data_IF_505396072268
#
_entry.id   IF_505396072268
#
_cell.length_a   1.000
_cell.length_b   1.000
_cell.length_c   1.000
_cell.angle_alpha   90.00
_cell.angle_beta   90.00
_cell.angle_gamma   90.00
#
_symmetry.space_group_name_H-M   'P 1'
#
loop_
_entity.id
_entity.type
_entity.pdbx_description
1 polymer ?
#
# COMPACT_ATOMS: atom_id res chain seq x y z
N UNK A 1 7.82 -9.49 56.92
CA UNK A 1 7.15 -10.19 55.53
C UNK A 1 7.33 -9.29 54.46
N UNK A 2 8.40 -9.13 53.51
CA UNK A 2 8.49 -8.52 51.94
C UNK A 2 7.32 -8.97 51.44
N UNK A 3 6.88 -8.42 50.88
CA UNK A 3 5.65 -8.59 49.81
C UNK A 3 6.88 -8.55 48.62
N UNK A 4 6.94 -9.07 47.71
CA UNK A 4 7.54 -9.19 46.60
C UNK A 4 6.71 -8.90 45.36
N UNK A 5 6.54 -7.45 44.91
CA UNK A 5 5.64 -6.90 43.91
C UNK A 5 6.16 -7.80 42.55
N UNK A 6 5.46 -8.98 41.86
CA UNK A 6 6.20 -8.98 40.59
C UNK A 6 5.48 -8.11 39.11
N UNK A 7 6.50 -7.16 39.20
CA UNK A 7 6.03 -7.02 37.62
C UNK A 7 5.74 -7.89 36.52
N UNK A 8 4.26 -7.64 36.13
CA UNK A 8 4.80 -8.77 34.72
C UNK A 8 4.58 -7.78 33.70
N UNK A 9 5.69 -7.58 32.58
CA UNK A 9 6.03 -6.75 31.53
C UNK A 9 5.05 -7.51 30.45
N UNK A 10 4.26 -6.88 29.86
CA UNK A 10 3.54 -7.25 28.46
C UNK A 10 4.04 -6.85 27.33
N UNK A 11 4.51 -7.76 26.92
CA UNK A 11 5.29 -7.17 25.63
C UNK A 11 4.25 -7.13 24.53
N UNK A 12 3.52 -6.43 23.67
CA UNK A 12 2.92 -6.51 23.07
C UNK A 12 3.91 -5.77 21.36
N UNK A 13 3.72 -7.32 21.00
CA UNK A 13 5.02 -6.71 19.76
C UNK A 13 3.64 -6.44 18.73
N UNK A 14 4.20 -5.34 18.19
CA UNK A 14 3.10 -4.53 16.92
C UNK A 14 3.62 -4.92 15.70
N UNK A 15 3.69 -5.73 15.01
CA UNK A 15 4.20 -5.88 13.57
C UNK A 15 3.66 -4.78 13.34
N UNK A 16 5.31 -4.07 12.29
CA UNK A 16 6.01 -3.09 11.43
C UNK A 16 5.54 -3.68 10.00
N UNK A 17 4.08 -3.49 9.63
CA UNK A 17 4.50 -3.74 7.91
C UNK A 17 5.36 -2.73 7.20
N UNK A 18 6.08 -3.29 6.03
CA UNK A 18 6.20 -1.93 5.58
C UNK A 18 5.27 -2.00 4.44
N UNK A 19 4.99 -0.81 3.94
CA UNK A 19 4.20 0.08 2.82
C UNK A 19 5.12 0.19 2.45
N UNK A 20 4.74 -0.28 0.45
CA UNK A 20 4.99 -0.43 -1.09
C UNK A 20 4.07 1.05 -1.84
N UNK A 21 4.58 1.99 -1.58
CA UNK A 21 3.25 2.94 -2.49
C UNK A 21 3.71 2.72 -4.16
N UNK A 22 2.31 1.91 -4.57
CA UNK A 22 2.45 1.67 -5.93
C UNK A 22 2.02 3.35 -6.90
N UNK A 23 0.95 3.82 -6.25
CA UNK A 23 0.44 5.06 -6.50
C UNK A 23 -0.21 6.02 -5.67
N UNK A 24 0.53 7.61 -5.85
CA UNK A 24 -0.28 8.43 -4.68
C UNK A 24 -0.52 9.80 -5.43
N UNK A 25 -1.78 10.33 -5.12
CA UNK A 25 -2.09 11.32 -6.11
C UNK A 25 -2.80 11.97 -4.97
N UNK A 26 -2.26 13.72 -4.76
CA UNK A 26 -2.68 14.05 -4.52
C UNK A 26 -3.64 15.52 -5.14
N UNK A 27 -3.35 15.51 -6.29
CA UNK A 27 -3.74 17.03 -7.22
C UNK A 27 -3.34 18.21 -7.21
N UNK A 28 -2.38 18.59 -6.22
CA UNK A 28 -2.07 19.55 -5.98
C UNK A 28 -1.01 20.07 -7.80
N UNK A 29 -0.37 18.62 -8.00
CA UNK A 29 0.29 19.12 -9.36
C UNK A 29 -0.36 19.44 -10.78
N UNK A 30 -1.79 19.86 -10.76
CA UNK A 30 -2.69 19.30 -12.00
C UNK A 30 -3.13 17.88 -12.06
N UNK A 31 -4.36 18.55 -13.02
CA UNK A 31 -4.56 16.94 -13.70
C UNK A 31 -3.83 15.46 -14.09
N UNK A 32 -3.45 14.53 -13.29
CA UNK A 32 -2.51 13.62 -13.62
C UNK A 32 -2.34 12.91 -14.70
N UNK A 33 -1.01 12.50 -15.32
CA UNK A 33 -1.34 11.95 -16.64
C UNK A 33 -1.14 10.75 -16.47
N UNK A 34 -2.11 9.77 -17.22
CA UNK A 34 -3.16 8.59 -18.18
C UNK A 34 -3.96 8.35 -17.29
N UNK A 35 -4.88 9.36 -16.42
CA UNK A 35 -5.96 9.02 -15.88
C UNK A 35 -6.87 9.42 -16.87
N UNK A 36 -8.02 9.42 -16.60
CA UNK A 36 -9.06 9.08 -17.96
C UNK A 36 -10.77 9.86 -16.86
N UNK A 37 -11.60 10.48 -17.66
CA UNK A 37 -12.84 10.63 -17.37
C UNK A 37 -13.11 9.88 -18.30
N UNK A 38 -14.53 9.69 -17.81
CA UNK A 38 -15.67 8.50 -18.75
C UNK A 38 -16.80 9.74 -18.26
N UNK A 39 -17.70 10.21 -18.91
CA UNK A 39 -19.16 10.47 -19.02
C UNK A 39 -20.19 9.02 -19.42
N UNK A 40 -20.68 8.97 -18.56
CA UNK A 40 -21.93 7.86 -19.30
C UNK A 40 -23.05 8.26 -19.05
N UNK A 41 -23.48 9.50 -18.24
CA UNK A 41 -24.97 9.89 -18.11
C UNK A 41 -25.03 10.94 -19.28
N UNK A 42 -24.00 11.57 -20.42
CA UNK A 42 -24.36 12.71 -20.79
C UNK A 42 -24.93 13.77 -20.39
N UNK A 43 -25.27 14.00 -19.15
CA UNK A 43 -26.08 15.15 -18.25
C UNK A 43 -25.45 16.34 -17.94
N UNK A 44 -25.78 17.68 -18.31
CA UNK A 44 -25.32 18.75 -18.13
C UNK A 44 -25.66 19.33 -16.42
N UNK A 45 -24.41 19.37 -16.18
CA UNK A 45 -24.60 20.19 -14.55
C UNK A 45 -25.96 21.53 -15.17
N UNK A 46 -26.61 21.60 -13.78
CA UNK A 46 -27.44 22.61 -13.44
C UNK A 46 -26.79 23.88 -13.49
N UNK A 47 -27.44 24.70 -13.52
CA UNK A 47 -27.00 26.14 -14.48
C UNK A 47 -27.19 27.50 -13.19
N UNK A 48 -26.17 26.74 -11.95
CA UNK A 48 -26.08 27.27 -10.96
C UNK A 48 -24.36 27.43 -10.87
N UNK A 49 -23.91 28.65 -10.42
CA UNK A 49 -22.35 28.90 -10.22
C UNK A 49 -21.71 27.70 -9.01
N UNK A 50 -22.52 27.37 -8.44
CA UNK A 50 -21.94 26.28 -7.48
C UNK A 50 -21.46 24.64 -8.47
N UNK A 51 -22.13 24.41 -9.59
CA UNK A 51 -21.77 22.86 -10.32
C UNK A 51 -21.59 23.65 -11.67
N UNK A 52 -21.83 24.68 -12.27
CA UNK A 52 -21.93 24.73 -14.14
C UNK A 52 -20.78 24.93 -14.08
N UNK A 53 -19.95 24.76 -13.85
CA UNK A 53 -18.10 25.54 -14.02
C UNK A 53 -17.78 23.17 -13.88
N UNK A 54 -17.88 22.08 -13.63
CA UNK A 54 -18.32 20.93 -13.51
C UNK A 54 -18.51 20.41 -14.80
N UNK A 55 -17.60 20.86 -16.18
CA UNK A 55 -17.69 20.69 -17.68
C UNK A 55 -17.58 18.71 -17.56
N UNK A 56 -16.88 18.16 -17.42
CA UNK A 56 -16.56 16.95 -17.52
C UNK A 56 -16.87 15.79 -16.67
N UNK A 57 -17.08 14.92 -16.52
CA UNK A 57 -17.59 13.76 -15.40
C UNK A 57 -16.74 13.59 -13.90
N UNK A 58 -15.58 14.32 -14.03
CA UNK A 58 -14.74 14.79 -12.78
C UNK A 58 -13.65 15.89 -13.60
N UNK A 59 -13.50 17.13 -12.54
CA UNK A 59 -12.64 18.02 -12.42
C UNK A 59 -11.52 18.10 -11.38
N UNK A 60 -10.96 18.90 -11.49
CA UNK A 60 -10.05 19.86 -10.49
C UNK A 60 -10.66 21.01 -10.08
N UNK A 61 -10.83 21.10 -9.11
CA UNK A 61 -11.18 22.16 -8.06
C UNK A 61 -10.36 22.33 -7.07
N UNK A 62 -10.11 23.96 -6.83
CA UNK A 62 -9.68 23.87 -5.14
C UNK A 62 -10.85 23.28 -3.77
N UNK A 63 -10.50 22.99 -3.05
CA UNK A 63 -10.94 22.42 -2.09
C UNK A 63 -11.73 23.59 -1.04
N UNK A 64 -13.40 23.39 -1.42
CA UNK A 64 -14.29 24.33 -1.18
C UNK A 64 -14.17 24.96 0.50
N UNK A 65 -13.48 24.31 1.57
CA UNK A 65 -13.47 24.19 2.99
C UNK A 65 -12.19 25.15 3.17
N UNK A 66 -11.06 25.18 2.03
CA UNK A 66 -9.62 25.09 2.13
C UNK A 66 -9.71 26.36 1.40
N UNK A 67 -10.00 27.20 0.74
CA UNK A 67 -10.40 28.23 -0.34
C UNK A 67 -8.90 29.03 0.18
N UNK A 68 -8.27 29.10 -0.85
CA UNK A 68 -7.17 29.93 -0.83
C UNK A 68 -5.95 29.38 -0.57
N UNK A 69 -5.54 28.15 0.45
CA UNK A 69 -4.27 27.53 0.39
C UNK A 69 -3.62 26.37 -0.67
N UNK A 70 -3.66 26.76 -1.71
CA UNK A 70 -3.98 25.72 -2.89
C UNK A 70 -4.02 24.24 -2.63
N UNK A 71 -5.28 23.73 -2.51
CA UNK A 71 -5.20 22.33 -1.72
C UNK A 71 -6.70 21.99 -2.97
N UNK A 72 -6.10 21.43 -4.13
CA UNK A 72 -6.92 20.76 -5.13
C UNK A 72 -7.35 19.42 -5.02
N UNK A 73 -8.65 19.41 -5.35
CA UNK A 73 -9.08 17.38 -5.16
C UNK A 73 -10.38 17.66 -6.50
N UNK A 74 -10.14 16.18 -6.75
CA UNK A 74 -11.46 15.73 -7.89
C UNK A 74 -12.79 15.76 -7.20
N UNK A 75 -13.87 16.77 -8.09
CA UNK A 75 -14.53 16.84 -7.80
C UNK A 75 -15.89 16.21 -8.80
N UNK A 76 -17.21 16.05 -8.53
CA UNK A 76 -18.02 15.36 -9.53
C UNK A 76 -19.63 15.79 -8.71
N UNK A 77 -20.30 16.05 -10.16
CA UNK A 77 -21.47 16.63 -9.72
C UNK A 77 -22.78 15.65 -10.12
N UNK A 78 -24.18 15.38 -9.36
CA UNK A 78 -24.88 14.92 -9.59
C UNK A 78 -26.42 15.68 -9.79
N UNK A 79 -26.18 16.79 -9.76
CA UNK A 79 -26.92 17.99 -9.90
C UNK A 79 -27.33 18.80 -11.10
N UNK A 80 -28.22 17.93 -11.61
CA UNK A 80 -27.95 17.76 -13.93
C UNK A 80 -29.25 19.29 -13.53
N UNK A 81 -29.31 19.91 -15.41
CA UNK A 81 -30.66 20.68 -15.64
C UNK A 81 -31.29 19.78 -15.80
N UNK A 82 -31.49 18.58 -16.08
CA UNK A 82 -32.60 17.44 -16.03
C UNK A 82 -32.18 16.60 -14.94
N UNK A 83 -32.70 16.30 -13.54
CA UNK A 83 -32.44 15.33 -12.49
C UNK A 83 -32.34 13.98 -12.73
N UNK A 84 -31.26 13.25 -12.65
CA UNK A 84 -30.71 11.99 -13.44
C UNK A 84 -29.95 11.41 -12.42
N UNK A 85 -29.54 10.20 -12.51
CA UNK A 85 -27.94 9.54 -12.00
C UNK A 85 -27.30 9.78 -12.64
N UNK A 86 -26.22 10.27 -11.87
CA UNK A 86 -24.79 10.10 -12.26
C UNK A 86 -24.10 8.74 -12.97
N UNK A 87 -23.59 8.92 -13.97
CA UNK A 87 -22.28 7.83 -14.21
C UNK A 87 -21.22 7.89 -14.78
N UNK A 88 -20.52 9.02 -13.71
CA UNK A 88 -19.50 9.64 -13.99
C UNK A 88 -18.45 8.88 -13.42
N UNK A 89 -17.50 8.28 -14.22
CA UNK A 89 -15.94 7.82 -14.19
C UNK A 89 -14.92 8.93 -14.02
N UNK A 90 -13.84 8.66 -12.93
CA UNK A 90 -12.36 8.73 -13.08
C UNK A 90 -11.61 7.76 -13.16
N UNK A 91 -11.14 7.09 -14.26
CA UNK A 91 -10.12 6.07 -14.06
C UNK A 91 -8.66 6.19 -14.05
N UNK A 92 -8.32 5.51 -13.02
CA UNK A 92 -6.42 5.39 -12.46
C UNK A 92 -5.90 4.89 -13.56
N UNK A 93 -4.46 5.08 -13.91
CA UNK A 93 -3.61 4.15 -14.76
C UNK A 93 -3.35 2.87 -14.53
N UNK A 94 -3.27 2.18 -15.62
CA UNK A 94 -2.99 0.83 -15.42
C UNK A 94 -1.78 0.77 -14.15
N UNK A 95 -2.05 -0.33 -12.83
CA UNK A 95 -1.26 -0.33 -11.71
C UNK A 95 -1.07 -1.96 -11.84
N UNK A 96 0.02 -1.82 -11.68
CA UNK A 96 0.58 -3.78 -11.13
C UNK A 96 0.87 -4.04 -10.08
N UNK A 97 -0.58 -4.95 -9.30
CA UNK A 97 -0.52 -5.16 -7.80
C UNK A 97 0.62 -6.15 -7.13
N UNK A 98 1.19 -6.00 -6.39
CA UNK A 98 1.89 -7.01 -5.31
C UNK A 98 0.54 -8.52 -5.16
N UNK A 99 1.78 -9.80 -4.86
CA UNK A 99 1.06 -10.70 -4.77
C UNK A 99 -0.23 -10.88 -3.97
N UNK A 100 -0.18 -10.56 -3.17
CA UNK A 100 -0.71 -9.93 -1.77
C UNK A 100 -0.83 -8.67 -1.10
N UNK A 101 -1.64 -8.28 -0.09
CA UNK A 101 -1.56 -7.47 0.96
C UNK A 101 -1.69 -5.90 -0.18
N UNK A 102 -2.72 -5.91 -0.73
CA UNK A 102 -3.16 -4.95 -1.93
C UNK A 102 -4.36 -4.10 -1.31
N UNK A 103 -4.13 -2.73 -1.18
CA UNK A 103 -5.10 -1.30 -0.79
C UNK A 103 -5.09 -0.66 -1.45
N UNK A 104 -6.38 -0.01 -1.49
CA UNK A 104 -6.52 1.47 -1.91
C UNK A 104 -7.00 2.56 -1.12
N UNK A 105 -6.46 3.40 -0.65
CA UNK A 105 -6.86 4.11 0.51
C UNK A 105 -6.63 5.72 -0.15
N UNK A 106 -7.90 6.60 0.31
CA UNK A 106 -8.71 8.17 -0.14
C UNK A 106 -9.49 8.77 1.16
N UNK A 107 -9.44 9.97 0.44
CA UNK A 107 -10.17 10.79 1.35
C UNK A 107 -11.14 11.15 0.61
N UNK A 108 -12.43 10.99 1.15
CA UNK A 108 -13.82 11.37 0.18
C UNK A 108 -14.47 12.01 1.19
N UNK A 109 -15.57 12.86 0.54
CA UNK A 109 -16.33 13.79 1.21
C UNK A 109 -17.91 14.54 0.16
N UNK A 110 -18.87 14.31 0.84
CA UNK A 110 -19.83 15.05 0.38
C UNK A 110 -20.04 16.77 0.67
N UNK A 111 -19.88 17.37 -0.07
CA UNK A 111 -20.28 18.49 0.11
C UNK A 111 -21.12 19.35 0.84
N UNK A 112 -22.51 18.95 0.32
CA UNK A 112 -23.61 19.44 1.32
C UNK A 112 -24.19 18.30 2.31
N UNK A 113 -24.47 18.42 3.49
CA UNK A 113 -24.69 17.58 4.63
C UNK A 113 -26.16 17.09 4.63
N UNK A 114 -27.03 17.47 4.00
CA UNK A 114 -28.33 16.86 3.52
C UNK A 114 -28.53 16.36 1.69
N UNK A 115 -27.55 16.47 1.26
CA UNK A 115 -27.63 15.59 0.00
C UNK A 115 -26.34 15.49 -0.57
N UNK A 116 -26.31 13.89 -0.08
CA UNK A 116 -25.33 13.12 -0.01
C UNK A 116 -25.47 12.27 -1.28
N UNK A 117 -23.72 11.93 -1.97
CA UNK A 117 -23.57 11.36 -2.85
C UNK A 117 -22.82 10.24 -3.08
N UNK A 118 -23.73 8.96 -3.57
CA UNK A 118 -23.13 7.96 -3.94
C UNK A 118 -21.99 7.60 -4.79
N UNK A 119 -21.48 6.47 -4.15
CA UNK A 119 -19.88 6.60 -4.85
C UNK A 119 -19.58 4.93 -5.05
N UNK A 120 -19.10 4.47 -6.09
CA UNK A 120 -18.69 2.90 -5.98
C UNK A 120 -17.01 3.09 -6.52
N UNK A 121 -16.31 1.97 -6.19
CA UNK A 121 -14.87 1.67 -6.81
C UNK A 121 -15.20 0.45 -7.22
N UNK A 122 -15.13 0.23 -8.90
CA UNK A 122 -15.15 -1.01 -9.55
C UNK A 122 -13.47 -1.01 -10.02
N UNK A 123 -13.25 -2.14 -10.74
CA UNK A 123 -11.89 -2.55 -11.74
C UNK A 123 -11.69 -3.29 -13.30
N UNK A 124 -11.32 -2.95 -13.52
CA UNK A 124 -11.29 -3.67 -15.06
C UNK A 124 -9.67 -4.39 -15.08
N UNK A 125 -9.56 -5.64 -15.99
CA UNK A 125 -8.66 -6.51 -16.27
C UNK A 125 -8.10 -5.91 -17.69
N UNK A 126 -9.01 -5.35 -18.59
CA UNK A 126 -8.77 -5.54 -19.87
C UNK A 126 -8.50 -4.23 -20.60
N UNK A 127 -9.51 -2.64 -20.32
CA UNK A 127 -9.26 -1.88 -20.84
C UNK A 127 -10.18 -0.69 -19.74
N UNK A 128 -9.53 0.76 -20.33
CA UNK A 128 -10.11 1.80 -19.40
C UNK A 128 -11.41 2.13 -20.06
N UNK A 129 -12.10 1.28 -21.33
CA UNK A 129 -13.38 2.01 -21.29
C UNK A 129 -14.64 1.21 -21.27
N UNK A 130 -14.76 0.23 -20.31
CA UNK A 130 -15.60 -1.05 -20.36
C UNK A 130 -15.27 -1.03 -18.57
N UNK A 131 -16.29 -0.04 -17.74
CA UNK A 131 -16.30 -0.46 -16.15
C UNK A 131 -18.17 -0.59 -15.97
N UNK A 132 -18.89 -0.30 -17.09
CA UNK A 132 -20.30 -0.34 -16.86
C UNK A 132 -21.05 -1.65 -16.23
N UNK A 133 -20.09 -3.03 -16.57
CA UNK A 133 -20.38 -4.18 -16.41
C UNK A 133 -19.25 -4.70 -15.19
N UNK A 134 -18.38 -4.24 -14.60
CA UNK A 134 -17.47 -4.44 -13.86
C UNK A 134 -17.77 -4.55 -12.32
N UNK A 135 -16.83 -5.34 -11.82
CA UNK A 135 -17.29 -5.73 -10.21
C UNK A 135 -17.49 -4.53 -9.76
N UNK A 136 -17.93 -4.46 -8.65
CA UNK A 136 -17.84 -2.92 -7.81
C UNK A 136 -16.70 -3.91 -6.10
N UNK A 137 -15.88 -3.25 -6.16
CA UNK A 137 -15.24 -3.64 -5.10
C UNK A 137 -15.44 -2.65 -3.40
N UNK A 138 -16.18 -1.97 -3.24
CA UNK A 138 -16.67 -0.99 -2.84
C UNK A 138 -17.64 -0.09 -2.91
N UNK A 139 -18.79 0.42 -2.22
CA UNK A 139 -19.83 0.62 -2.39
C UNK A 139 -20.15 1.97 -1.43
N UNK A 140 -20.52 3.42 -1.52
CA UNK A 140 -20.80 3.69 -0.32
C UNK A 140 -21.50 4.74 -0.31
N UNK A 141 -21.84 6.03 0.62
CA UNK A 141 -22.68 7.31 0.50
C UNK A 141 -21.01 7.75 0.67
N UNK A 142 -20.94 9.46 0.06
CA UNK A 142 -19.97 10.41 0.79
C UNK A 142 -20.61 11.03 2.07
N UNK A 143 -19.97 10.77 3.17
CA UNK A 143 -19.95 11.32 4.35
C UNK A 143 -19.37 12.98 4.27
N UNK A 144 -20.34 13.64 5.39
CA UNK A 144 -20.54 15.10 5.52
C UNK A 144 -18.83 15.93 5.76
N UNK A 145 -17.78 15.02 6.38
CA UNK A 145 -16.75 15.82 6.34
C UNK A 145 -15.46 14.61 5.67
N UNK A 146 -14.71 15.11 5.65
CA UNK A 146 -13.26 14.59 4.89
C UNK A 146 -13.02 13.29 5.90
N UNK A 147 -13.31 12.52 5.06
CA UNK A 147 -13.25 10.72 6.01
C UNK A 147 -11.77 10.07 4.65
N UNK A 148 -11.37 9.41 5.61
CA UNK A 148 -10.50 8.29 5.05
C UNK A 148 -10.82 7.23 4.79
N UNK A 149 -10.90 6.43 3.90
CA UNK A 149 -11.40 5.36 3.28
C UNK A 149 -9.95 4.26 3.07
N UNK A 150 -9.87 2.65 3.75
CA UNK A 150 -9.18 2.11 3.09
C UNK A 150 -9.95 0.58 2.81
N UNK A 151 -9.58 0.33 1.56
CA UNK A 151 -10.16 -0.72 1.30
C UNK A 151 -9.28 -1.54 0.59
N UNK A 152 -9.46 -3.07 0.81
CA UNK A 152 -8.43 -4.18 0.44
C UNK A 152 -9.07 -4.72 -0.70
N UNK A 153 -7.88 -4.36 -1.85
CA UNK A 153 -8.38 -5.14 -3.01
C UNK A 153 -8.07 -6.79 -3.04
N UNK A 154 -7.26 -7.51 -1.87
CA UNK A 154 -7.10 -8.87 -1.82
C UNK A 154 -8.79 -9.21 -1.95
N UNK A 155 -9.73 -8.79 -1.24
CA UNK A 155 -10.85 -8.99 -0.46
C UNK A 155 -11.44 -9.28 -1.81
N UNK A 156 -11.34 -8.45 -2.72
CA UNK A 156 -12.32 -8.46 -4.14
C UNK A 156 -11.51 -9.88 -4.95
N UNK A 157 -10.37 -10.29 -4.61
CA UNK A 157 -9.71 -11.20 -5.64
C UNK A 157 -8.51 -10.68 -6.51
N UNK A 158 -8.29 -9.52 -6.46
CA UNK A 158 -7.36 -9.08 -6.87
C UNK A 158 -5.74 -9.00 -6.63
N UNK A 159 -5.41 -9.70 -7.25
CA UNK A 159 -3.68 -9.36 -6.36
C UNK A 159 -2.75 -10.13 -8.05
N UNK A 160 -1.50 -9.76 -7.80
CA UNK A 160 -0.48 -10.04 -8.55
C UNK A 160 -0.91 -9.70 -10.01
N UNK A 161 -1.79 -8.86 -10.29
CA UNK A 161 -2.36 -8.71 -11.63
C UNK A 161 -1.94 -7.08 -12.48
N UNK A 162 -2.20 -6.66 -13.15
CA UNK A 162 -2.29 -5.49 -13.94
C UNK A 162 -3.49 -5.03 -14.03
N UNK A 163 -4.46 -4.14 -13.45
CA UNK A 163 -5.34 -3.87 -13.50
C UNK A 163 -5.61 -1.98 -13.35
N UNK A 164 -6.82 -2.15 -13.67
CA UNK A 164 -7.68 -0.25 -14.17
C UNK A 164 -8.00 -0.10 -12.58
N UNK A 165 -8.24 0.72 -12.23
CA UNK A 165 -9.38 1.08 -10.99
C UNK A 165 -10.17 2.13 -11.11
N UNK A 166 -11.42 2.43 -11.06
CA UNK A 166 -11.98 3.70 -11.28
C UNK A 166 -13.05 3.77 -10.05
N UNK A 167 -13.21 5.09 -9.78
CA UNK A 167 -13.93 5.76 -9.14
C UNK A 167 -15.15 6.29 -9.78
N UNK A 168 -16.87 5.68 -9.40
CA UNK A 168 -17.59 5.66 -10.00
C UNK A 168 -18.95 7.08 -8.96
N UNK A 169 -19.18 7.62 -9.74
CA UNK A 169 -20.26 8.88 -9.03
C UNK A 169 -21.22 8.13 -9.51
N UNK A 170 -22.28 8.03 -8.65
CA UNK A 170 -23.46 6.79 -9.25
C UNK A 170 -24.87 7.76 -8.22
N UNK A 171 -24.96 8.65 -8.24
CA UNK A 171 -25.79 9.72 -7.11
C UNK A 171 -27.37 10.20 -7.99
N UNK A 172 -27.96 9.96 -7.59
CA UNK A 172 -29.60 10.45 -8.12
C UNK A 172 -29.59 12.02 -8.01
N UNK A 173 -29.84 13.32 -8.45
CA UNK A 173 -29.60 14.49 -7.72
C UNK A 173 -29.45 14.57 -6.37
N UNK A 174 -28.28 14.50 -5.79
CA UNK A 174 -28.34 15.30 -4.96
C UNK A 174 -26.36 16.44 -5.12
N UNK A 175 -25.95 16.59 -4.65
CA UNK A 175 -25.00 17.80 -5.15
C UNK A 175 -23.47 17.31 -5.68
N UNK A 176 -21.89 17.49 -5.00
CA UNK A 176 -21.14 17.33 -4.74
C UNK A 176 -20.59 16.34 -4.02
N UNK A 177 -19.64 15.39 -5.63
CA UNK A 177 -18.67 14.30 -4.00
C UNK A 177 -17.29 15.12 -4.48
N UNK A 178 -16.57 15.48 -3.67
CA UNK A 178 -15.31 15.25 -3.16
C UNK A 178 -14.01 14.14 -3.26
N UNK A 179 -13.04 13.90 -3.64
CA UNK A 179 -12.01 13.02 -3.36
C UNK A 179 -10.37 13.15 -3.28
N UNK A 180 -9.54 12.97 -2.29
CA UNK A 180 -8.99 13.60 -2.92
C UNK A 180 -7.62 12.77 -2.02
N UNK A 181 -6.61 12.17 -2.11
CA UNK A 181 -5.38 11.69 -0.92
C UNK A 181 -5.42 10.03 -1.84
N UNK A 182 -5.48 10.04 -3.07
CA UNK A 182 -5.59 8.85 -3.76
C UNK A 182 -4.37 8.31 -3.89
N UNK A 183 -4.18 6.74 -2.36
CA UNK A 183 -3.28 6.06 -2.55
C UNK A 183 -3.30 4.21 -2.92
N UNK A 184 -2.52 3.84 -3.89
CA UNK A 184 -2.21 2.64 -4.03
C UNK A 184 -1.33 2.35 -3.57
N UNK A 185 -1.49 1.13 -2.59
CA UNK A 185 -0.13 0.45 -1.72
C UNK A 185 -0.56 -0.67 -2.00
N UNK A 186 1.00 -1.89 -1.51
CA UNK A 186 0.94 -2.98 -0.53
C UNK A 186 2.07 -3.11 0.65
N UNK A 187 1.12 -3.98 1.27
CA UNK A 187 1.53 -4.32 2.80
C UNK A 187 2.17 -5.80 2.45
N UNK A 188 3.24 -5.68 2.83
CA UNK A 188 4.19 -7.02 2.75
C UNK A 188 4.47 -7.02 4.37
N UNK A 189 4.02 -8.18 4.71
CA UNK A 189 4.67 -8.45 6.22
C UNK A 189 6.19 -8.46 6.23
N UNK A 190 6.60 -7.80 7.15
CA UNK A 190 8.10 -7.66 7.53
C UNK A 190 8.93 -9.22 7.46
N UNK A 191 8.63 -10.06 6.90
CA UNK A 191 9.46 -11.06 6.54
C UNK A 191 10.86 -10.99 6.45
N UNK A 192 11.66 -11.58 6.80
CA UNK A 192 13.52 -11.50 5.89
C UNK A 192 12.47 -12.37 4.92
N UNK A 193 13.17 -10.84 3.51
CA UNK A 193 12.83 -11.87 2.54
C UNK A 193 13.92 -12.61 2.08
N UNK A 194 13.82 -13.78 2.11
CA UNK A 194 14.04 -15.47 1.13
C UNK A 194 14.14 -14.73 -0.54
N UNK A 195 15.13 -13.23 -0.57
CA UNK A 195 15.59 -13.02 -1.80
C UNK A 195 15.85 -14.80 -2.80
N UNK A 196 15.44 -15.36 -3.68
CA UNK A 196 15.58 -16.39 -4.27
C UNK A 196 17.11 -15.67 -5.13
N UNK A 197 18.11 -15.39 -4.62
CA UNK A 197 19.30 -15.55 -4.59
C UNK A 197 20.32 -16.55 -4.11
N UNK A 198 20.87 -17.11 -4.49
CA UNK A 198 21.61 -18.56 -4.39
C UNK A 198 21.32 -18.86 -2.91
N UNK A 199 20.60 -19.73 -2.31
CA UNK A 199 20.36 -19.83 -1.15
C UNK A 199 21.85 -20.33 -0.30
N UNK A 200 22.82 -19.39 0.36
CA UNK A 200 23.26 -19.51 1.41
C UNK A 200 23.29 -20.33 2.26
N UNK A 201 23.98 -21.45 2.34
CA UNK A 201 23.76 -22.69 3.50
C UNK A 201 24.99 -22.56 3.53
N UNK A 202 25.30 -23.64 5.20
CA UNK A 202 26.68 -24.06 5.35
C UNK A 202 26.30 -24.96 6.60
N UNK A 203 27.47 -25.56 6.25
CA UNK A 203 27.87 -26.77 6.89
C UNK A 203 29.07 -27.49 7.09
N UNK A 204 29.20 -28.46 8.65
CA UNK A 204 28.29 -28.72 9.13
C UNK A 204 27.83 -28.07 10.31
N UNK A 205 26.51 -28.22 10.61
CA UNK A 205 26.07 -27.58 11.60
C UNK A 205 25.40 -28.55 12.60
N UNK A 206 25.71 -28.81 13.50
CA UNK A 206 27.09 -28.22 14.46
C UNK A 206 28.10 -28.55 13.83
N UNK A 207 28.95 -27.82 14.58
CA UNK A 207 30.21 -27.52 13.36
C UNK A 207 31.55 -27.86 14.93
N UNK A 208 32.61 -28.40 14.69
CA UNK A 208 33.96 -28.06 15.30
C UNK A 208 34.45 -27.24 14.70
N UNK A 209 35.93 -28.06 13.92
CA UNK A 209 36.98 -26.14 13.56
C UNK A 209 36.82 -25.58 12.67
N UNK A 210 35.88 -26.23 11.63
CA UNK A 210 35.69 -25.24 10.13
C UNK A 210 33.87 -25.49 10.12
N UNK A 211 33.66 -24.10 9.52
CA UNK A 211 32.27 -24.51 8.71
C UNK A 211 32.35 -24.23 7.23
N UNK A 212 31.43 -24.81 6.25
CA UNK A 212 31.50 -24.62 5.08
C UNK A 212 30.40 -23.91 4.56
N UNK A 213 30.89 -22.86 3.46
CA UNK A 213 29.29 -22.03 3.01
C UNK A 213 29.17 -22.03 1.37
N UNK A 214 28.22 -22.83 1.05
CA UNK A 214 27.56 -22.52 -0.21
C UNK A 214 26.86 -21.38 -1.02
N UNK A 215 26.86 -21.27 -1.90
CA UNK A 215 25.96 -19.84 -2.31
C UNK A 215 26.80 -18.48 -2.39
N UNK A 216 27.80 -18.94 -2.23
CA UNK A 216 28.51 -17.16 -2.36
C UNK A 216 29.32 -17.53 -3.62
N UNK A 217 29.23 -16.47 -4.43
CA UNK A 217 29.92 -15.75 -5.69
C UNK A 217 30.96 -14.91 -5.58
N UNK A 218 30.88 -14.34 -4.38
CA UNK A 218 32.85 -13.73 -4.58
C UNK A 218 32.73 -13.46 -2.84
N UNK A 219 34.23 -12.97 -2.56
CA UNK A 219 34.55 -13.05 -1.01
C UNK A 219 33.38 -11.83 -0.59
N UNK A 220 32.94 -12.55 0.72
CA UNK A 220 32.19 -11.63 1.44
C UNK A 220 32.45 -11.37 2.78
N UNK A 221 32.11 -10.81 3.47
CA UNK A 221 32.09 -10.75 4.92
C UNK A 221 31.52 -11.21 6.12
N UNK A 222 31.66 -11.86 7.24
CA UNK A 222 30.83 -12.56 8.11
C UNK A 222 31.22 -12.05 9.39
N UNK A 223 30.45 -12.60 10.31
CA UNK A 223 30.65 -11.98 11.96
C UNK A 223 30.10 -12.85 12.43
N UNK A 224 30.78 -13.77 13.84
CA UNK A 224 29.79 -14.75 14.58
C UNK A 224 29.89 -13.79 15.97
N UNK A 225 28.86 -13.72 16.24
CA UNK A 225 28.16 -13.31 17.64
C UNK A 225 27.51 -14.48 18.79
N UNK A 226 27.76 -14.05 20.06
CA UNK A 226 27.11 -14.97 21.08
C UNK A 226 25.76 -14.64 21.24
N UNK A 227 24.94 -15.31 22.28
CA UNK A 227 23.47 -15.07 21.96
C UNK A 227 23.34 -13.48 22.91
N UNK A 228 24.41 -12.96 23.45
CA UNK A 228 24.13 -11.85 23.89
C UNK A 228 24.39 -10.67 22.82
N UNK A 229 24.57 -10.94 21.60
CA UNK A 229 25.09 -9.92 20.46
C UNK A 229 26.49 -10.17 20.79
N UNK A 230 27.31 -10.24 21.40
CA UNK A 230 28.68 -9.87 21.66
C UNK A 230 29.36 -10.59 20.58
N UNK A 231 30.30 -9.71 19.75
CA UNK A 231 31.07 -9.86 18.83
C UNK A 231 32.28 -11.20 19.21
N UNK A 232 31.85 -12.01 18.09
CA UNK A 232 33.38 -13.27 18.60
C UNK A 232 34.37 -13.35 17.71
N UNK A 233 34.04 -13.57 16.38
CA UNK A 233 34.91 -13.45 14.87
C UNK A 233 34.25 -12.64 13.91
N UNK A 234 35.17 -11.90 13.07
CA UNK A 234 34.99 -11.06 12.09
C UNK A 234 36.03 -12.04 11.36
N UNK A 235 35.47 -11.72 9.92
CA UNK A 235 36.49 -11.79 8.90
C UNK A 235 36.23 -11.88 7.36
N UNK A 236 36.44 -12.21 6.03
CA UNK A 236 36.09 -12.36 4.92
C UNK A 236 36.17 -13.37 4.53
N UNK A 237 34.91 -14.25 3.97
CA UNK A 237 35.36 -16.00 3.55
C UNK A 237 34.46 -15.80 1.68
N UNK A 238 34.74 -16.78 0.82
CA UNK A 238 33.80 -17.40 -0.03
C UNK A 238 34.01 -18.87 -0.27
N UNK A 239 34.30 -19.73 0.57
CA UNK A 239 33.28 -20.73 1.00
C UNK A 239 33.95 -21.54 2.54
N UNK A 240 34.74 -21.28 3.23
CA UNK A 240 35.12 -21.42 4.70
C UNK A 240 35.57 -20.84 5.73
N UNK A 241 34.93 -20.89 6.89
CA UNK A 241 35.28 -19.64 8.01
C UNK A 241 35.94 -21.44 8.84
N UNK A 242 36.95 -20.65 9.55
CA UNK A 242 38.13 -21.57 10.30
C UNK A 242 37.45 -21.03 12.28
N UNK A 243 36.61 -21.93 12.95
CA UNK A 243 36.14 -22.10 13.97
C UNK A 243 37.34 -22.37 15.06
N UNK A 244 38.40 -22.98 14.75
CA UNK A 244 39.86 -22.77 16.48
C UNK A 244 39.06 -21.66 17.03
N UNK A 245 39.55 -21.57 18.62
CA UNK A 245 39.14 -20.71 19.39
C UNK A 245 38.01 -20.22 20.13
N UNK A 246 36.57 -21.05 19.39
CA UNK A 246 35.05 -20.76 20.13
C UNK A 246 35.06 -21.73 20.39
N UNK A 247 34.81 -21.15 21.35
CA UNK A 247 34.33 -22.01 22.81
C UNK A 247 32.62 -22.84 22.20
N UNK A 248 32.36 -24.08 22.51
CA UNK A 248 31.43 -24.89 22.40
C UNK A 248 30.16 -24.18 23.01
N UNK A 249 29.18 -23.70 22.25
CA UNK A 249 27.95 -23.22 22.17
C UNK A 249 27.14 -22.56 21.10
N UNK A 250 25.98 -21.62 21.36
CA UNK A 250 25.26 -21.13 20.15
C UNK A 250 25.58 -19.91 19.85
N UNK A 251 25.26 -19.83 18.69
CA UNK A 251 25.90 -18.64 17.85
C UNK A 251 25.30 -18.11 16.78
N UNK A 252 25.76 -16.74 16.61
CA UNK A 252 24.93 -16.34 15.37
C UNK A 252 26.04 -16.12 14.13
N UNK A 253 25.79 -16.51 12.97
CA UNK A 253 26.94 -16.15 12.10
C UNK A 253 25.98 -15.26 10.80
N UNK A 254 26.53 -14.03 10.86
CA UNK A 254 26.14 -13.21 9.65
C UNK A 254 26.89 -13.34 8.60
N UNK A 255 26.42 -13.69 7.46
CA UNK A 255 27.27 -12.93 6.03
C UNK A 255 26.75 -12.01 5.29
N UNK A 256 27.39 -10.89 4.75
CA UNK A 256 27.37 -10.09 4.06
C UNK A 256 26.51 -8.79 5.07
N UNK A 257 25.54 -8.57 4.51
CA UNK A 257 24.31 -7.12 5.50
C UNK A 257 23.35 -7.54 5.93
N UNK A 258 22.84 -9.14 5.42
CA UNK A 258 21.94 -9.23 5.69
C UNK A 258 21.49 -10.75 5.99
N UNK A 259 21.97 -12.03 5.94
CA UNK A 259 21.97 -13.61 6.04
C UNK A 259 22.51 -13.71 7.50
N UNK A 260 21.62 -13.67 8.16
CA UNK A 260 22.07 -14.18 9.82
C UNK A 260 21.56 -15.64 9.74
N UNK A 261 21.96 -16.95 10.82
CA UNK A 261 21.61 -17.88 10.55
C UNK A 261 22.39 -18.87 11.91
N UNK A 262 21.36 -19.64 13.31
CA UNK A 262 22.08 -20.11 14.01
C UNK A 262 23.16 -21.13 13.29
N UNK A 263 24.23 -20.86 14.72
CA UNK A 263 25.75 -21.87 14.64
C UNK A 263 25.34 -22.33 15.54
N UNK A 264 25.88 -23.74 15.72
CA UNK A 264 26.48 -24.52 17.12
C UNK A 264 27.26 -25.01 16.67
N UNK A 265 28.42 -24.90 17.34
CA UNK A 265 30.24 -24.99 17.96
C UNK A 265 29.72 -26.20 19.08
N UNK A 266 30.60 -27.12 18.79
CA UNK A 266 31.00 -28.41 19.71
C UNK A 266 32.26 -28.42 19.75
#
# INVERSE_FOLDING_TARGET
MKNLITLTFLIISTSILAQNTILFEDFNDGFPAGWQTIDEDGLAPFNDPAVNFITDSWVMHEDYDTLGINDSVLISTSWFETAGTADNYIVLPSLTLGAFGNYISFDCKSKDQSYHDDFEILFSYASLNTFTSNPVIFDSVGPSYWTNYTVSLDSAGITGQTVYLAFRHNAYDQFILEIDNIKVFTESPMGISTEEGNEISFYPNPAKEHLTIKGLSEITSYSIADINGKLIKMGSTINKINLENITKGFYFLTIGNNISKKLIVE
#
